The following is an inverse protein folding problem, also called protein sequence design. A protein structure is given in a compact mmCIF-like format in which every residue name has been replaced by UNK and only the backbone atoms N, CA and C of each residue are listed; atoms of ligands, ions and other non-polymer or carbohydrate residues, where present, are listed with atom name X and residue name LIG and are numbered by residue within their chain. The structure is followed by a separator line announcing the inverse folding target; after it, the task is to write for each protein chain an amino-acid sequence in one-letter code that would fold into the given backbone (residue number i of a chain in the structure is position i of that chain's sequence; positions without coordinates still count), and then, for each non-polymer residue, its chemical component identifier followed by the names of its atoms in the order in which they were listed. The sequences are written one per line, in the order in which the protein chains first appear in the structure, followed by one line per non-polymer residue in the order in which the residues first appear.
data_IF_933599134858
#
_entry.id   IF_933599134858
#
_cell.length_a   1.000
_cell.length_b   1.000
_cell.length_c   1.000
_cell.angle_alpha   90.00
_cell.angle_beta   90.00
_cell.angle_gamma   90.00
#
_symmetry.space_group_name_H-M   'P 1'
#
loop_
_entity.id
_entity.type
_entity.pdbx_description
1 polymer ?
#
# COMPACT_ATOMS: atom_id res chain seq x y z
N UNK A 1 8.55 -8.43 3.39
CA UNK A 1 7.92 -8.95 2.91
C UNK A 1 6.70 -9.95 3.80
N UNK A 2 5.28 -9.83 4.05
CA UNK A 2 4.68 -10.55 4.89
C UNK A 2 4.25 -11.94 3.63
N UNK A 3 4.52 -13.12 3.80
CA UNK A 3 4.16 -14.54 2.61
C UNK A 3 3.09 -15.40 3.49
N UNK A 4 2.79 -16.13 2.45
CA UNK A 4 1.74 -17.37 3.00
C UNK A 4 1.56 -18.24 2.00
N UNK A 5 0.61 -18.43 1.27
CA UNK A 5 0.48 -19.66 0.95
C UNK A 5 1.30 -19.61 -0.51
N UNK A 6 1.68 -20.05 -1.27
CA UNK A 6 3.19 -20.65 -1.96
C UNK A 6 4.16 -19.12 -2.03
N UNK A 7 4.59 -18.63 -0.63
CA UNK A 7 5.53 -17.52 -0.24
C UNK A 7 6.95 -18.14 -0.17
N UNK A 8 7.29 -19.39 -0.70
CA UNK A 8 8.59 -19.76 -1.59
C UNK A 8 8.86 -19.47 -2.70
N UNK A 9 7.87 -19.50 -3.59
CA UNK A 9 7.86 -18.88 -4.65
C UNK A 9 8.54 -17.33 -5.06
N UNK A 10 7.82 -16.59 -3.92
CA UNK A 10 7.89 -15.16 -3.98
C UNK A 10 9.65 -15.22 -3.36
N UNK A 11 10.22 -15.68 -1.95
CA UNK A 11 11.20 -16.43 -1.73
C UNK A 11 12.45 -16.61 -2.69
N UNK A 12 11.81 -17.62 -3.44
CA UNK A 12 13.03 -18.14 -4.54
C UNK A 12 13.08 -16.57 -5.72
N UNK A 13 12.07 -16.24 -6.10
CA UNK A 13 11.95 -14.87 -6.95
C UNK A 13 13.05 -14.21 -6.52
N UNK A 14 12.70 -13.73 -5.37
CA UNK A 14 13.87 -12.95 -4.70
C UNK A 14 15.24 -12.87 -5.06
N UNK A 15 15.47 -14.69 -4.64
CA UNK A 15 17.01 -14.78 -4.53
C UNK A 15 17.59 -15.66 -5.70
N UNK A 16 16.53 -15.17 -6.82
CA UNK A 16 17.13 -15.22 -8.35
C UNK A 16 17.60 -14.11 -9.01
N UNK A 17 17.07 -13.33 -8.43
CA UNK A 17 16.01 -11.12 -9.26
C UNK A 17 16.88 -10.40 -7.90
N UNK A 18 18.60 -10.31 -7.63
CA UNK A 18 18.84 -9.03 -6.31
C UNK A 18 18.72 -8.29 -6.82
N UNK A 19 18.18 -6.96 -6.42
CA UNK A 19 18.27 -6.06 -6.30
C UNK A 19 18.79 -5.00 -5.15
N UNK A 20 18.93 -3.98 -5.77
CA UNK A 20 19.77 -3.04 -4.61
C UNK A 20 19.74 -3.08 -3.20
N UNK A 21 18.22 -3.96 -2.90
CA UNK A 21 18.14 -3.69 -1.30
C UNK A 21 18.23 -5.77 -0.62
N UNK A 22 17.98 -5.65 0.20
CA UNK A 22 18.23 -6.99 1.09
C UNK A 22 16.48 -7.53 1.48
N UNK A 23 15.58 -8.10 0.96
CA UNK A 23 13.96 -8.63 1.25
C UNK A 23 14.54 -9.48 2.85
N UNK A 24 13.91 -8.85 3.25
CA UNK A 24 13.37 -9.64 4.48
C UNK A 24 11.70 -10.46 4.71
N UNK A 25 11.66 -11.49 4.86
CA UNK A 25 10.49 -12.43 5.02
C UNK A 25 9.84 -12.69 6.24
N UNK A 26 8.78 -12.30 6.63
CA UNK A 26 7.59 -12.82 7.63
C UNK A 26 6.79 -14.06 6.95
N UNK A 27 6.88 -15.36 7.23
CA UNK A 27 6.15 -16.00 6.52
C UNK A 27 5.25 -16.76 7.79
N UNK A 28 3.91 -16.75 7.32
CA UNK A 28 2.92 -16.87 7.50
C UNK A 28 2.43 -18.44 7.75
N UNK A 29 2.37 -19.04 8.57
CA UNK A 29 1.33 -20.52 8.63
C UNK A 29 0.13 -20.60 8.71
N UNK A 30 -0.60 -19.80 8.78
CA UNK A 30 -1.89 -19.71 8.99
C UNK A 30 -2.21 -18.09 8.34
N UNK A 31 -3.34 -18.10 7.68
CA UNK A 31 -4.15 -16.77 7.30
C UNK A 31 -4.18 -15.56 8.34
N UNK A 32 -3.33 -14.67 8.38
CA UNK A 32 -3.24 -13.90 9.33
C UNK A 32 -4.29 -12.53 9.07
N UNK A 33 -4.89 -12.61 7.92
CA UNK A 33 -5.67 -11.63 7.46
C UNK A 33 -3.93 -10.21 6.92
N UNK A 34 -4.74 -9.17 6.49
CA UNK A 34 -3.86 -7.90 6.02
C UNK A 34 -3.25 -7.54 7.41
N UNK A 35 -4.30 -6.91 8.46
CA UNK A 35 -3.62 -6.57 9.73
C UNK A 35 -2.53 -7.12 10.16
N UNK A 36 -3.06 -8.30 10.45
CA UNK A 36 -2.32 -9.65 11.58
C UNK A 36 -1.00 -9.90 10.71
N UNK A 37 -1.14 -9.75 9.18
CA UNK A 37 0.44 -9.64 8.56
C UNK A 37 1.07 -8.52 8.65
N UNK A 38 0.56 -7.47 8.51
CA UNK A 38 1.47 -6.12 9.33
C UNK A 38 1.63 -6.33 10.44
N UNK A 39 1.13 -5.98 12.09
CA UNK A 39 1.09 -6.25 13.40
C UNK A 39 2.70 -7.47 12.92
N UNK A 40 2.77 -8.62 12.44
CA UNK A 40 3.93 -9.24 12.69
C UNK A 40 5.08 -8.86 12.06
N UNK A 41 4.88 -7.92 10.79
CA UNK A 41 6.09 -7.96 9.78
C UNK A 41 6.54 -6.20 10.76
N UNK A 42 6.09 -5.83 11.85
CA UNK A 42 6.33 -4.69 12.51
C UNK A 42 7.62 -5.13 13.35
N UNK A 43 7.73 -6.33 13.91
CA UNK A 43 8.89 -6.33 14.65
C UNK A 43 9.93 -7.05 14.21
N UNK A 44 9.96 -6.38 12.42
CA UNK A 44 11.04 -6.16 11.79
C UNK A 44 11.62 -4.87 11.49
N UNK A 45 10.22 -4.18 11.36
CA UNK A 45 10.35 -2.45 11.13
C UNK A 45 11.05 -1.89 11.90
N UNK A 46 12.13 -1.06 11.18
CA UNK A 46 12.63 0.03 12.54
C UNK A 46 12.49 1.49 12.48
N UNK A 47 11.92 1.73 10.87
CA UNK A 47 11.89 3.56 10.70
C UNK A 47 10.57 3.78 11.17
N UNK A 48 10.14 4.92 11.51
CA UNK A 48 8.67 6.00 11.77
C UNK A 48 9.37 6.80 11.35
N UNK A 49 7.95 7.21 9.87
CA UNK A 49 7.14 6.49 9.90
C UNK A 49 7.79 5.20 9.22
N UNK A 50 6.75 3.94 8.50
CA UNK A 50 7.03 3.43 7.73
C UNK A 50 5.59 2.83 6.64
N UNK A 51 6.00 2.47 5.78
CA UNK A 51 5.18 2.09 4.71
C UNK A 51 4.94 0.85 4.30
N UNK A 52 3.67 0.45 4.27
CA UNK A 52 3.10 -0.58 3.97
C UNK A 52 1.93 -0.53 2.83
N UNK A 53 2.47 -2.05 1.98
CA UNK A 53 1.83 -1.91 0.55
C UNK A 53 1.21 -3.58 0.61
N UNK A 54 -0.19 -2.96 -0.61
CA UNK A 54 -0.74 -4.39 -0.74
C UNK A 54 0.07 -5.21 -1.50
N UNK A 55 0.26 -6.49 -1.80
CA UNK A 55 1.39 -7.03 -2.87
C UNK A 55 0.55 -7.57 -4.30
N UNK A 56 -0.57 -6.87 -4.26
CA UNK A 56 -1.51 -7.21 -5.42
C UNK A 56 -2.17 -6.19 -6.20
N UNK A 57 -2.03 -5.08 -5.67
CA UNK A 57 -1.78 -3.78 -6.15
C UNK A 57 -1.02 -2.82 -6.88
N UNK A 58 -0.74 -1.94 -8.02
CA UNK A 58 0.20 -1.34 -8.25
C UNK A 58 -0.49 -0.26 -8.86
N UNK A 59 0.03 1.21 -7.97
CA UNK A 59 -0.18 2.63 -8.51
C UNK A 59 0.93 3.20 -8.12
N UNK A 60 1.71 4.07 -9.11
CA UNK A 60 2.50 4.78 -9.55
C UNK A 60 2.50 5.96 -8.38
N UNK A 61 3.51 6.12 -7.75
CA UNK A 61 3.45 7.45 -6.49
C UNK A 61 5.41 7.35 -6.11
N UNK A 62 5.50 8.65 -5.84
CA UNK A 62 6.81 9.31 -5.21
C UNK A 62 6.35 9.27 -3.64
N UNK A 63 7.38 8.16 -3.23
CA UNK A 63 7.39 8.25 -1.80
C UNK A 63 7.83 9.08 -1.21
N UNK A 64 8.96 9.80 -1.82
CA UNK A 64 9.26 11.44 -1.06
C UNK A 64 8.01 12.56 -0.92
N UNK A 65 7.00 12.83 -2.37
CA UNK A 65 5.81 13.73 -1.87
C UNK A 65 4.97 12.69 -0.59
N UNK A 66 4.88 11.52 -0.56
CA UNK A 66 3.81 10.45 0.65
C UNK A 66 4.72 11.10 1.64
N UNK A 67 5.40 11.02 1.98
CA UNK A 67 6.03 11.16 2.86
C UNK A 67 6.40 12.75 3.56
N UNK A 68 6.44 13.48 2.95
CA UNK A 68 6.34 15.05 2.63
C UNK A 68 5.16 15.58 3.16
N UNK A 69 3.79 15.16 2.39
CA UNK A 69 2.72 15.00 2.75
C UNK A 69 2.21 15.04 4.16
N UNK A 70 2.78 13.22 4.63
CA UNK A 70 2.50 12.93 5.91
C UNK A 70 3.41 13.64 6.93
N UNK A 71 4.56 14.17 7.10
CA UNK A 71 4.87 14.53 7.70
C UNK A 71 4.75 16.46 8.58
N UNK A 72 4.07 16.75 6.90
CA UNK A 72 3.42 18.04 6.87
C UNK A 72 2.15 18.72 7.50
N UNK A 73 1.12 16.88 7.59
CA UNK A 73 0.11 16.79 7.70
C UNK A 73 0.26 16.45 9.70
N UNK A 74 1.47 16.13 10.07
CA UNK A 74 1.14 15.58 11.19
C UNK A 74 0.69 14.11 11.37
N UNK A 75 0.66 13.35 10.00
CA UNK A 75 -0.57 12.46 10.41
C UNK A 75 0.18 11.30 11.05
N UNK A 76 -0.90 10.70 11.79
CA UNK A 76 -1.20 9.72 12.29
C UNK A 76 -1.23 8.20 10.99
N UNK A 77 -1.83 8.48 10.04
CA UNK A 77 -1.81 7.64 9.02
C UNK A 77 -1.84 8.54 7.06
N UNK A 78 -1.28 8.15 7.08
CA UNK A 78 -1.77 8.38 5.43
C UNK A 78 -2.34 7.40 4.35
N UNK A 79 -3.29 7.56 3.67
CA UNK A 79 -3.90 6.37 2.79
C UNK A 79 -3.27 7.03 1.24
N UNK A 80 -3.01 6.11 0.30
CA UNK A 80 -2.66 7.16 -0.84
C UNK A 80 -4.17 6.38 -1.64
N UNK A 81 -4.84 7.55 -2.33
CA UNK A 81 -5.74 7.21 -3.23
C UNK A 81 -5.83 7.91 -4.58
N UNK A 82 -6.98 6.98 -5.55
CA UNK A 82 -6.83 7.42 -6.92
C UNK A 82 -8.47 8.17 -6.72
N UNK A 83 -8.87 8.82 -8.09
CA UNK A 83 -10.08 9.13 -7.97
C UNK A 83 -11.06 7.97 -8.06
N UNK A 84 -12.02 8.23 -7.68
CA UNK A 84 -12.86 6.82 -8.44
C UNK A 84 -13.45 6.84 -10.16
N UNK A 85 -13.17 5.48 -10.16
CA UNK A 85 -13.76 5.09 -11.46
C UNK A 85 -14.72 4.08 -11.51
N UNK A 86 -15.16 3.65 -12.42
CA UNK A 86 -16.34 2.46 -12.41
C UNK A 86 -16.23 0.92 -11.65
N UNK A 87 -15.22 1.10 -11.00
CA UNK A 87 -14.79 -0.27 -10.55
C UNK A 87 -15.59 -0.36 -8.86
N UNK A 88 -16.27 -1.29 -9.00
CA UNK A 88 -17.27 -1.76 -7.63
C UNK A 88 -16.73 -2.44 -6.61
N UNK A 89 -15.64 -3.20 -7.01
CA UNK A 89 -15.18 -3.90 -5.56
C UNK A 89 -13.52 -3.56 -4.89
N UNK A 90 -13.15 -2.11 -4.95
CA UNK A 90 -12.13 -1.12 -4.44
C UNK A 90 -12.95 -0.52 -3.12
N UNK A 91 -12.00 -0.32 -2.30
CA UNK A 91 -12.28 0.20 -0.87
C UNK A 91 -12.36 2.15 -1.38
N UNK A 92 -13.99 2.31 -1.39
CA UNK A 92 -14.33 3.53 -1.52
C UNK A 92 -14.09 4.64 -0.16
N UNK A 93 -13.00 5.59 -0.21
CA UNK A 93 -12.42 6.94 0.42
C UNK A 93 -13.17 7.96 0.45
N UNK A 94 -13.82 8.92 1.50
CA UNK A 94 -14.34 9.81 1.49
C UNK A 94 -13.01 11.15 2.16
N UNK A 95 -13.14 12.08 1.55
CA UNK A 95 -12.08 13.06 1.64
C UNK A 95 -12.66 14.70 2.49
N UNK A 96 -12.26 15.12 3.10
CA UNK A 96 -12.84 16.87 3.48
C UNK A 96 -11.96 17.66 2.82
N UNK A 97 -12.25 18.61 2.72
CA UNK A 97 -11.54 20.21 1.69
C UNK A 97 -10.12 19.93 2.48
N UNK A 98 -9.78 19.73 3.95
CA UNK A 98 -8.31 18.99 3.99
C UNK A 98 -7.36 18.39 4.12
N UNK A 99 -7.88 17.58 2.90
CA UNK A 99 -7.43 15.83 2.60
C UNK A 99 -7.81 15.02 3.87
N UNK A 100 -8.65 14.89 4.92
CA UNK A 100 -9.29 14.50 6.20
C UNK A 100 -10.03 13.65 5.26
N UNK A 101 -9.50 12.27 6.10
CA UNK A 101 -10.24 10.50 5.70
C UNK A 101 -11.71 11.03 6.51
N UNK A 102 -12.51 11.17 5.81
CA UNK A 102 -14.01 11.76 6.38
C UNK A 102 -14.62 10.16 6.89
N UNK A 103 -14.38 9.28 6.19
CA UNK A 103 -15.42 7.91 5.48
C UNK A 103 -14.19 7.10 5.21
N UNK A 104 -14.55 5.70 4.97
CA UNK A 104 -14.30 4.30 4.46
C UNK A 104 -14.95 3.41 4.64
N UNK A 105 -15.10 2.59 3.55
CA UNK A 105 -15.96 1.87 3.17
C UNK A 105 -15.39 0.80 2.23
N UNK A 106 -15.16 -0.40 2.80
CA UNK A 106 -14.48 -1.89 2.12
C UNK A 106 -15.70 -2.21 0.90
N UNK A 107 -14.96 -2.46 0.26
CA UNK A 107 -15.99 -2.99 -0.98
C UNK A 107 -17.12 -2.89 -0.66
N UNK A 108 -17.52 -1.50 -1.36
CA UNK A 108 -19.70 -1.08 -0.94
C UNK A 108 -20.37 -1.71 -2.15
N UNK A 109 -21.29 -1.66 -1.82
CA UNK A 109 -22.57 -2.85 -2.40
C UNK A 109 -22.96 -1.47 -3.41
N UNK A 110 -22.70 -0.60 -4.03
CA UNK A 110 -22.99 0.55 -4.78
C UNK A 110 -22.35 1.33 -5.25
N UNK A 111 -22.16 1.68 -6.56
CA UNK A 111 -21.18 2.51 -6.95
C UNK A 111 -21.16 3.78 -6.21
N UNK A 112 -19.65 4.23 -5.79
CA UNK A 112 -19.02 5.18 -4.59
C UNK A 112 -18.58 6.09 -5.77
N UNK A 113 -19.54 7.80 -4.88
CA UNK A 113 -18.48 8.97 -5.73
C UNK A 113 -17.39 9.24 -4.50
N UNK A 114 -15.90 9.89 -5.29
CA UNK A 114 -15.27 10.09 -4.24
C UNK A 114 -13.77 9.34 -4.91
N UNK A 115 -12.81 8.87 -3.41
CA UNK A 115 -11.52 7.97 -3.66
C UNK A 115 -11.50 6.33 -3.91
N UNK A 116 -10.91 6.38 -4.27
CA UNK A 116 -10.86 4.39 -4.19
C UNK A 116 -9.12 4.03 -3.60
N UNK A 117 -9.26 3.49 -2.66
CA UNK A 117 -7.66 3.01 -1.75
C UNK A 117 -7.00 2.84 -2.80
N UNK A 118 -5.77 2.96 -2.78
CA UNK A 118 -4.76 2.44 -3.73
C UNK A 118 -3.81 1.21 -2.96
N UNK A 119 -4.31 0.72 -2.08
CA UNK A 119 -3.25 -0.18 -0.91
C UNK A 119 -2.38 0.49 -0.77
N UNK A 120 -1.76 1.42 -0.74
CA UNK A 120 -0.51 2.23 0.25
C UNK A 120 -0.43 3.00 0.70
N UNK A 121 -0.01 2.40 2.17
CA UNK A 121 -0.63 3.36 3.46
C UNK A 121 0.88 3.87 4.11
N UNK A 122 1.11 4.77 5.08
CA UNK A 122 2.33 5.48 5.28
C UNK A 122 1.96 5.37 7.00
N UNK A 123 2.66 5.38 7.73
CA UNK A 123 1.87 4.82 9.47
C UNK A 123 2.83 5.11 10.17
N UNK A 124 2.51 6.36 11.08
CA UNK A 124 3.60 6.56 12.21
C UNK A 124 3.60 5.21 13.50
N UNK A 125 4.48 4.87 13.75
CA UNK A 125 4.34 3.45 14.84
C UNK A 125 3.24 3.90 16.09
N UNK A 126 2.97 5.05 16.31
CA UNK A 126 1.42 5.09 17.71
C UNK A 126 -0.02 4.46 17.16
N UNK A 127 0.55 3.91 15.27
CA UNK A 127 -0.54 2.85 14.99
C UNK A 127 -1.42 1.99 15.78
N UNK A 128 0.22 1.05 16.26
CA UNK A 128 0.63 -0.20 16.93
C UNK A 128 -0.78 0.21 18.34
N UNK A 129 -0.42 0.97 18.77
CA UNK A 129 -1.75 0.97 20.30
C UNK A 129 -3.08 1.02 19.53
N UNK A 130 -3.40 1.20 18.06
CA UNK A 130 -4.52 0.59 17.73
C UNK A 130 -4.56 -0.75 17.21
N UNK A 131 -4.06 -1.47 17.06
CA UNK A 131 -4.00 -2.62 16.49
C UNK A 131 -5.08 -3.71 17.56
N UNK A 132 -6.03 -4.45 17.22
CA UNK A 132 -6.57 -5.53 17.85
C UNK A 132 -5.87 -6.30 18.65
N UNK A 133 -6.72 -7.37 19.82
CA UNK A 133 -6.05 -8.02 20.43
C UNK A 133 -6.65 -9.64 19.91
N UNK A 134 -6.64 -9.55 18.42
CA UNK A 134 -6.72 -10.74 17.64
C UNK A 134 -5.27 -11.18 17.10
N UNK A 135 -5.09 -12.45 16.52
CA UNK A 135 -4.26 -12.91 15.52
C UNK A 135 -4.21 -12.25 14.13
N UNK A 136 -5.53 -13.11 13.54
CA UNK A 136 -5.93 -12.47 12.17
C UNK A 136 -7.37 -11.53 12.51
N UNK A 137 -6.41 -10.48 12.16
CA UNK A 137 -7.58 -9.24 11.57
C UNK A 137 -7.21 -8.50 9.87
N UNK A 138 -8.49 -7.54 9.87
CA UNK A 138 -7.58 -7.17 8.10
C UNK A 138 -7.46 -5.39 8.55
N UNK A 139 -6.96 -4.86 7.86
CA UNK A 139 -6.17 -3.64 7.88
C UNK A 139 -7.55 -2.73 7.91
N UNK A 140 -8.28 -2.93 6.50
CA UNK A 140 -9.22 -2.33 5.67
C UNK A 140 -10.18 -2.30 6.91
N UNK A 141 -10.75 -3.52 7.42
CA UNK A 141 -12.42 -3.36 7.80
C UNK A 141 -12.06 -3.17 9.52
N UNK A 142 -10.81 -3.30 10.20
CA UNK A 142 -10.50 -3.01 11.91
C UNK A 142 -9.77 -1.84 11.99
N UNK A 143 -8.48 -1.95 11.17
CA UNK A 143 -7.90 -0.22 11.79
C UNK A 143 -8.17 0.66 10.96
N UNK A 144 -8.31 0.86 9.67
CA UNK A 144 -8.35 2.22 8.77
C UNK A 144 -9.53 2.89 9.66
N UNK A 145 -10.85 1.63 9.81
CA UNK A 145 -12.24 2.53 10.40
C UNK A 145 -12.17 3.54 11.35
N UNK A 146 -10.82 2.74 12.22
CA UNK A 146 -10.68 3.53 13.34
C UNK A 146 -9.81 4.76 13.75
N UNK A 147 -8.86 5.09 12.45
CA UNK A 147 -8.12 5.66 11.90
C UNK A 147 -8.72 7.36 11.46
N UNK A 148 -10.30 7.03 11.17
CA UNK A 148 -11.10 7.77 11.03
C UNK A 148 -11.24 9.28 12.12
N UNK A 149 -11.30 8.77 13.25
CA UNK A 149 -11.35 9.34 14.66
C UNK A 149 -9.48 10.15 14.74
N UNK A 150 -8.23 9.71 14.06
CA UNK A 150 -7.38 10.15 14.56
C UNK A 150 -6.65 11.25 13.70
N UNK A 151 -5.75 11.69 13.13
CA UNK A 151 -4.89 12.33 12.40
C UNK A 151 -4.20 11.45 10.91
N UNK A 152 -5.24 11.27 10.03
CA UNK A 152 -5.73 10.45 8.98
C UNK A 152 -5.88 11.50 7.93
N UNK A 153 -5.12 11.27 6.78
CA UNK A 153 -5.23 11.97 5.16
C UNK A 153 -4.92 11.02 4.60
N UNK A 154 -5.83 11.74 3.51
CA UNK A 154 -5.99 11.11 2.03
C UNK A 154 -4.41 11.77 1.12
N UNK A 155 -3.81 10.99 0.63
CA UNK A 155 -3.02 11.46 -0.42
C UNK A 155 -3.70 11.24 -1.89
N UNK A 156 -3.84 11.70 -2.60
CA UNK A 156 -4.41 12.13 -3.80
C UNK A 156 -3.29 11.93 -4.97
N UNK A 157 -3.56 10.90 -5.11
CA UNK A 157 -2.39 10.68 -6.71
C UNK A 157 -3.61 10.57 -8.51
N UNK A 158 -2.91 11.08 -8.96
CA UNK A 158 -3.50 10.75 -10.69
C UNK A 158 -3.51 10.04 -11.20
N UNK A 159 -1.97 8.74 -10.34
CA UNK A 159 -1.85 8.07 -11.20
C UNK A 159 -3.03 6.64 -11.11
N UNK A 160 -2.73 5.69 -12.01
CA UNK A 160 -3.91 4.92 -12.54
C UNK A 160 -3.45 3.21 -11.46
N UNK A 161 -4.85 3.02 -10.72
CA UNK A 161 -4.45 1.85 -9.89
C UNK A 161 -4.65 1.15 -10.61
N UNK A 162 -3.87 -0.14 -10.70
CA UNK A 162 -4.01 -1.50 -11.31
C UNK A 162 -3.86 -2.71 -9.99
N UNK A 163 -5.07 -3.57 -10.11
CA UNK A 163 -5.66 -4.43 -9.13
C UNK A 163 -5.08 -5.82 -10.45
N UNK A 164 -3.76 -6.69 -9.67
CA UNK A 164 -3.61 -7.81 -9.89
C UNK A 164 -4.38 -9.10 -9.30
N UNK A 165 -5.04 -8.95 -8.14
CA UNK A 165 -5.53 -10.18 -7.36
C UNK A 165 -6.44 -10.95 -7.84
N UNK A 166 -6.40 -11.32 -9.31
CA UNK A 166 -7.33 -12.64 -10.19
C UNK A 166 -6.96 -12.82 -11.28
N UNK A 167 -5.99 -13.72 -11.75
CA UNK A 167 -6.18 -14.09 -12.94
C UNK A 167 -6.12 -13.32 -14.23
N UNK A 168 -7.47 -13.20 -13.96
CA UNK A 168 -8.62 -12.17 -15.36
C UNK A 168 -7.74 -10.61 -15.16
N UNK A 169 -7.82 -10.09 -14.43
CA UNK A 169 -7.17 -8.97 -13.86
C UNK A 169 -5.37 -9.19 -14.08
N UNK A 170 -4.72 -9.74 -14.10
CA UNK A 170 -3.21 -9.88 -14.25
C UNK A 170 -3.08 -10.16 -16.13
N UNK A 171 -4.04 -10.94 -16.74
CA UNK A 171 -4.23 -11.09 -17.79
C UNK A 171 -4.45 -9.62 -18.26
N UNK A 172 -4.97 -9.14 -18.10
CA UNK A 172 -5.41 -7.66 -18.19
C UNK A 172 -4.31 -6.69 -18.24
N UNK A 173 -3.73 -6.51 -17.15
CA UNK A 173 -2.83 -5.86 -17.05
C UNK A 173 -1.47 -5.98 -17.54
N UNK A 174 -1.43 -7.52 -17.92
CA UNK A 174 -0.34 -7.59 -18.92
C UNK A 174 -0.56 -7.31 -20.26
N UNK A 175 -1.65 -7.17 -20.41
CA UNK A 175 -1.89 -6.82 -22.59
C UNK A 175 -1.80 -5.17 -22.23
N UNK A 176 -1.88 -3.91 -21.12
CA UNK A 176 -1.98 -2.64 -20.89
C UNK A 176 -0.48 -2.76 -20.50
N UNK A 177 0.59 -3.38 -19.87
CA UNK A 177 1.88 -3.45 -19.76
C UNK A 177 2.74 -3.50 -20.98
N UNK A 178 2.00 -4.08 -21.81
CA UNK A 178 3.35 -3.92 -23.18
C UNK A 178 2.59 -2.61 -23.91
N UNK A 179 2.00 -1.86 -23.38
CA UNK A 179 1.76 -0.18 -23.74
C UNK A 179 3.33 0.42 -23.43
N UNK A 180 4.31 1.33 -24.75
CA UNK A 180 5.18 1.79 -23.61
C UNK A 180 4.71 3.08 -22.73
N UNK A 181 3.36 3.82 -23.34
CA UNK A 181 3.31 4.96 -22.70
C UNK A 181 2.95 4.63 -20.82
N UNK A 182 2.58 3.44 -20.32
CA UNK A 182 2.38 3.11 -19.06
C UNK A 182 3.41 2.62 -17.74
N UNK A 183 4.64 2.78 -18.97
CA UNK A 183 6.19 2.52 -18.04
C UNK A 183 6.12 3.55 -17.03
N UNK A 184 6.24 2.78 -15.92
CA UNK A 184 6.79 3.84 -14.82
C UNK A 184 8.05 4.18 -15.03
N UNK A 185 8.67 5.75 -14.74
CA UNK A 185 10.11 6.05 -14.70
C UNK A 185 10.50 5.27 -13.52
N UNK A 186 11.34 4.09 -14.26
CA UNK A 186 12.52 3.71 -13.40
C UNK A 186 13.15 4.97 -13.20
N UNK A 187 13.18 5.59 -11.41
CA UNK A 187 13.78 6.81 -11.71
C UNK A 187 15.70 5.97 -11.13
N UNK A 188 16.31 6.09 -12.60
CA UNK A 188 17.60 5.54 -11.89
C UNK A 188 18.34 5.98 -10.67
N UNK A 189 18.26 4.98 -9.81
CA UNK A 189 19.20 5.43 -9.12
C UNK A 189 20.36 4.88 -8.59
N UNK A 190 21.06 4.54 -9.96
CA UNK A 190 22.45 4.10 -10.24
C UNK A 190 22.99 5.23 -10.93
N UNK A 191 23.35 6.49 -10.68
CA UNK A 191 24.37 6.81 -11.53
C UNK A 191 24.78 8.10 -10.55
N UNK A 192 25.37 7.89 -9.49
CA UNK A 192 26.09 8.79 -9.12
C UNK A 192 27.32 8.02 -7.93
N UNK A 193 28.47 7.09 -8.57
CA UNK A 193 29.05 6.18 -8.09
C UNK A 193 30.39 6.57 -9.31
N UNK A 194 31.06 7.68 -8.78
CA UNK A 194 32.09 7.77 -9.69
C UNK A 194 32.76 8.91 -10.59
N UNK A 195 33.11 10.08 -9.31
CA UNK A 195 34.68 11.05 -9.61
C UNK A 195 34.51 11.42 -8.54
N UNK A 196 35.35 10.80 -8.00
CA UNK A 196 36.31 11.58 -6.61
C UNK A 196 37.61 10.78 -7.02
N UNK A 197 38.30 11.15 -7.61
CA UNK A 197 39.82 11.27 -7.32
C UNK A 197 40.78 12.69 -8.31
#
# INVERSE_FOLDING_TARGET
FSTGYKGDMIEDWFGRHRGGYEPLFVRDRAPLGTGGAVARAMKLVRSNPFLVLNGDSLCELDPERLLRFHTRKRARATIAVTQADSREDTGAVTLGEDDRVLSMVEKPRTRTTGYHNAGIYLFDRTVEALFPNSRSWSLERELLPQLVTEPFYGFVTASALYDIGTPERLVHFREVWKDPSVHFPVTSMHQEQGSLL
#
